data_IF_550122010586
#
_entry.id   IF_550122010586
#
_cell.length_a   1.000
_cell.length_b   1.000
_cell.length_c   1.000
_cell.angle_alpha   90.00
_cell.angle_beta   90.00
_cell.angle_gamma   90.00
#
_symmetry.space_group_name_H-M   'P 1'
#
loop_
_entity.id
_entity.type
_entity.pdbx_description
1 polymer ?
#
# COMPACT_ATOMS: atom_id res chain seq x y z
N UNK A 1 2.55 -4.93 8.55
CA UNK A 1 2.39 -4.29 9.78
C UNK A 1 2.71 -3.11 9.96
N UNK A 2 4.22 -2.42 9.75
CA UNK A 2 5.00 -1.64 9.91
C UNK A 2 5.36 -0.85 9.09
N UNK A 3 5.53 -1.75 7.95
CA UNK A 3 5.06 -0.48 6.54
C UNK A 3 3.85 0.27 7.02
N UNK A 4 2.48 -0.22 6.98
CA UNK A 4 1.03 0.04 6.81
C UNK A 4 0.82 1.57 7.55
N UNK A 5 1.61 1.20 8.98
CA UNK A 5 1.41 2.01 10.15
C UNK A 5 2.25 3.24 10.29
N UNK A 6 3.62 2.74 10.53
CA UNK A 6 4.99 3.69 10.50
C UNK A 6 4.93 4.28 9.09
N UNK A 7 5.00 4.01 7.54
CA UNK A 7 5.56 4.33 6.86
C UNK A 7 4.21 4.78 6.15
N UNK A 8 3.10 4.33 6.26
CA UNK A 8 1.85 5.07 5.45
C UNK A 8 0.67 5.88 6.61
N UNK A 9 1.32 5.79 7.75
CA UNK A 9 0.34 6.04 8.78
C UNK A 9 -1.41 5.48 8.68
N UNK A 10 -1.62 4.57 7.83
CA UNK A 10 -2.69 3.28 7.96
C UNK A 10 -2.90 2.84 9.35
N UNK A 11 -3.75 2.58 10.19
CA UNK A 11 -3.93 0.98 10.75
C UNK A 11 -4.32 0.09 10.72
N UNK A 12 -3.66 -0.83 10.72
CA UNK A 12 -3.95 -1.91 10.59
C UNK A 12 -5.20 -2.81 11.27
N UNK A 13 -6.10 -2.59 12.21
CA UNK A 13 -7.01 -2.46 12.73
C UNK A 13 -7.79 -1.86 11.18
N UNK A 14 -9.19 -2.86 11.22
CA UNK A 14 -9.84 -2.52 10.33
C UNK A 14 -9.63 -2.52 8.42
N UNK A 15 -8.24 -2.20 8.03
CA UNK A 15 -7.64 -1.94 7.19
C UNK A 15 -7.41 -2.93 5.86
N UNK A 16 -7.00 -4.26 6.70
CA UNK A 16 -7.29 -5.77 6.01
C UNK A 16 -7.68 -6.18 5.30
N UNK A 17 -7.56 -6.88 4.21
CA UNK A 17 -8.71 -7.29 3.55
C UNK A 17 -9.94 -7.06 3.47
N UNK A 18 -9.89 -5.18 3.43
CA UNK A 18 -11.39 -4.00 3.26
C UNK A 18 -11.09 -3.44 2.14
N UNK A 19 -10.73 -3.58 0.95
CA UNK A 19 -10.55 -3.12 -0.38
C UNK A 19 -9.33 -2.45 -0.41
N UNK A 20 -9.15 -1.64 -1.15
CA UNK A 20 -7.99 -0.43 -1.67
C UNK A 20 -8.16 1.17 -1.20
N UNK A 21 -6.89 1.21 -0.99
CA UNK A 21 -6.18 3.11 -1.29
C UNK A 21 -6.20 3.57 -2.01
N UNK A 22 -6.05 4.50 -2.86
CA UNK A 22 -5.34 5.16 -3.92
C UNK A 22 -4.39 5.83 -3.35
N UNK A 23 -3.38 5.64 -4.26
CA UNK A 23 -1.50 5.76 -3.49
C UNK A 23 -1.69 7.42 -3.84
N UNK A 24 -1.30 7.80 -2.84
CA UNK A 24 -0.72 9.06 -2.24
C UNK A 24 0.88 9.81 -2.97
N UNK A 25 0.96 10.61 -3.12
CA UNK A 25 2.40 10.50 -3.47
C UNK A 25 3.08 10.42 -2.69
N UNK A 26 3.01 10.84 -1.22
CA UNK A 26 3.80 10.56 0.23
C UNK A 26 4.16 9.14 0.26
N UNK A 27 3.24 8.34 -0.74
CA UNK A 27 3.71 7.28 -0.10
C UNK A 27 4.73 6.30 -1.33
N UNK A 28 4.92 6.90 -2.22
CA UNK A 28 5.78 6.05 -3.67
C UNK A 28 7.13 5.98 -2.92
N UNK A 29 7.57 6.87 -2.41
CA UNK A 29 9.13 6.37 -1.56
C UNK A 29 9.19 5.13 -0.44
N UNK A 30 8.18 5.00 -0.24
CA UNK A 30 7.58 3.71 1.00
C UNK A 30 7.56 2.53 0.37
N UNK A 31 6.94 2.51 -0.64
CA UNK A 31 5.83 1.14 -1.54
C UNK A 31 6.95 1.26 -2.37
N UNK A 32 7.40 1.82 -3.11
CA UNK A 32 8.74 1.41 -4.52
C UNK A 32 9.99 0.47 -4.31
N UNK A 33 10.04 0.40 -2.90
CA UNK A 33 11.42 -0.57 -2.65
C UNK A 33 10.68 -2.49 -2.17
N UNK A 34 9.41 -2.41 -2.66
CA UNK A 34 8.75 -3.53 -2.32
C UNK A 34 8.01 -3.91 -3.67
N UNK A 35 8.37 -3.37 -4.40
CA UNK A 35 7.46 -3.73 -6.09
C UNK A 35 8.80 -3.86 -7.19
N UNK A 36 8.79 -3.95 -8.45
CA UNK A 36 10.08 -4.40 -9.52
C UNK A 36 9.00 -3.30 -10.01
N UNK A 37 8.12 -3.47 -10.31
CA UNK A 37 6.97 -2.05 -11.24
C UNK A 37 7.90 -0.33 -10.46
N UNK A 38 7.94 0.31 -11.29
CA UNK A 38 8.08 1.83 -11.10
C UNK A 38 6.90 1.89 -11.12
N UNK A 39 6.41 2.87 -10.23
CA UNK A 39 5.51 3.48 -9.36
C UNK A 39 5.39 4.90 -10.64
N UNK A 40 4.37 4.75 -11.32
CA UNK A 40 4.41 6.45 -11.78
C UNK A 40 3.06 7.14 -11.88
N UNK A 41 2.95 7.87 -10.95
CA UNK A 41 1.91 8.73 -10.83
C UNK A 41 1.16 9.67 -12.03
N UNK A 42 2.33 9.97 -12.82
CA UNK A 42 1.76 10.73 -14.01
C UNK A 42 1.49 10.08 -14.84
N UNK A 43 1.30 9.39 -15.29
CA UNK A 43 1.06 8.15 -15.63
C UNK A 43 -0.40 7.03 -15.66
N UNK A 44 -0.54 6.70 -14.73
CA UNK A 44 -1.76 5.60 -14.36
C UNK A 44 -2.33 6.40 -12.76
N UNK A 45 -3.21 6.13 -12.36
CA UNK A 45 -3.85 5.92 -10.99
C UNK A 45 -3.60 4.69 -10.42
N UNK A 46 -2.71 4.64 -9.09
CA UNK A 46 -2.79 3.58 -8.41
C UNK A 46 -3.40 3.12 -7.39
N UNK A 47 -3.86 1.68 -6.87
CA UNK A 47 -4.44 1.86 -5.46
C UNK A 47 -3.76 0.68 -4.85
N UNK A 48 -3.67 0.25 -3.89
CA UNK A 48 -3.37 -0.91 -2.53
C UNK A 48 -3.83 -1.10 -2.09
N UNK A 49 -4.45 -2.86 -1.95
CA UNK A 49 -4.86 -3.29 -0.46
C UNK A 49 -4.10 -4.11 0.33
N UNK A 50 -4.07 -4.39 1.63
CA UNK A 50 -3.69 -4.99 2.14
C UNK A 50 -4.25 -6.56 2.39
N UNK A 51 -3.52 -7.31 2.29
CA UNK A 51 -3.95 -9.10 1.95
C UNK A 51 -3.37 -9.36 2.73
N UNK A 52 -4.34 -10.56 4.00
CA UNK A 52 -3.74 -11.29 4.67
C UNK A 52 -4.48 -12.45 4.66
N UNK A 53 -3.86 -13.55 4.84
CA UNK A 53 -4.38 -14.91 4.88
C UNK A 53 -3.33 -15.69 5.87
N UNK A 54 -3.64 -16.38 6.58
CA UNK A 54 -2.83 -17.30 7.01
C UNK A 54 -2.54 -18.97 6.95
N UNK A 55 -3.54 -19.26 6.13
CA UNK A 55 -3.62 -20.78 4.98
C UNK A 55 -3.96 -20.80 3.83
N UNK A 56 -3.37 -21.02 2.62
CA UNK A 56 -4.02 -21.27 1.42
C UNK A 56 -5.65 -22.01 1.54
#
# INVERSE_FOLDING_TARGET
ADVMASGLGISTEDNINNGGFDVESKWVSVLQPHFCHQIDLSAYDYQISFDYRDLW
#
